data_IF_666171990789
#
_entry.id   IF_666171990789
#
_cell.length_a   1.000
_cell.length_b   1.000
_cell.length_c   1.000
_cell.angle_alpha   90.00
_cell.angle_beta   90.00
_cell.angle_gamma   90.00
#
_symmetry.space_group_name_H-M   'P 1'
#
loop_
_entity.id
_entity.type
_entity.pdbx_description
1 polymer ?
#
# COMPACT_ATOMS: atom_id res chain seq x y z
N UNK A 1 6.25 -74.13 -31.38
CA UNK A 1 7.58 -73.46 -31.69
C UNK A 1 7.46 -71.79 -31.12
N UNK A 2 7.65 -71.90 -29.89
CA UNK A 2 9.04 -70.83 -29.72
C UNK A 2 9.20 -69.91 -30.42
N UNK A 3 9.14 -69.12 -29.82
CA UNK A 3 10.41 -68.42 -29.22
C UNK A 3 9.88 -66.09 -28.25
N UNK A 4 9.91 -66.72 -27.19
CA UNK A 4 9.94 -65.66 -26.33
C UNK A 4 11.08 -64.20 -26.32
N UNK A 5 10.68 -63.56 -26.13
CA UNK A 5 11.47 -61.88 -26.31
C UNK A 5 11.37 -61.50 -24.31
N UNK A 6 12.42 -61.71 -23.86
CA UNK A 6 12.67 -61.05 -22.67
C UNK A 6 12.88 -59.51 -22.55
N UNK A 7 12.13 -58.84 -21.86
CA UNK A 7 12.90 -57.39 -21.47
C UNK A 7 13.23 -57.10 -20.31
N UNK A 8 14.35 -56.22 -19.93
CA UNK A 8 15.15 -56.48 -18.73
C UNK A 8 14.52 -55.33 -18.07
N UNK A 9 13.99 -55.22 -17.06
CA UNK A 9 13.48 -54.69 -15.75
C UNK A 9 14.85 -54.24 -14.77
N UNK A 10 15.37 -52.59 -15.12
CA UNK A 10 16.44 -52.03 -14.54
C UNK A 10 15.81 -51.14 -13.46
N UNK A 11 15.89 -52.01 -12.34
CA UNK A 11 15.27 -50.82 -10.94
C UNK A 11 16.32 -50.03 -10.59
N UNK A 12 15.73 -48.93 -10.63
CA UNK A 12 16.43 -47.47 -9.84
C UNK A 12 16.00 -47.03 -8.56
N UNK A 13 16.71 -47.53 -7.75
CA UNK A 13 17.27 -46.82 -6.06
C UNK A 13 16.78 -45.79 -6.32
N UNK A 14 15.47 -45.28 -6.00
CA UNK A 14 15.71 -44.31 -5.53
C UNK A 14 16.00 -43.42 -4.21
N UNK A 15 17.51 -43.09 -4.18
CA UNK A 15 18.48 -42.71 -2.64
C UNK A 15 17.15 -41.70 -2.43
N UNK A 16 16.28 -42.18 -0.85
CA UNK A 16 15.68 -40.52 -0.05
C UNK A 16 16.89 -39.99 0.78
N UNK A 17 17.19 -39.02 0.02
CA UNK A 17 18.36 -37.96 0.70
C UNK A 17 17.22 -37.17 1.68
N UNK A 18 17.11 -37.47 2.80
CA UNK A 18 16.34 -37.15 4.14
C UNK A 18 17.32 -35.38 4.04
N UNK A 19 17.43 -34.70 3.57
CA UNK A 19 17.48 -33.02 3.55
C UNK A 19 17.26 -32.75 5.16
N UNK A 20 18.17 -32.62 5.46
CA UNK A 20 18.94 -32.13 6.82
C UNK A 20 17.85 -30.96 7.11
N UNK A 21 16.82 -30.89 8.17
CA UNK A 21 16.12 -29.09 8.13
C UNK A 21 17.30 -28.09 8.36
N UNK A 22 17.33 -27.38 8.15
CA UNK A 22 18.12 -26.47 8.17
C UNK A 22 17.70 -25.29 9.89
N UNK A 23 18.20 -25.93 10.74
CA UNK A 23 17.71 -25.11 12.13
C UNK A 23 17.62 -23.94 12.08
N UNK A 24 16.22 -23.23 11.99
CA UNK A 24 15.78 -21.95 11.67
C UNK A 24 16.59 -21.25 12.91
N UNK A 25 17.77 -20.58 12.59
CA UNK A 25 18.25 -19.70 13.24
C UNK A 25 17.56 -18.42 14.12
N UNK A 26 17.30 -18.59 15.72
CA UNK A 26 16.48 -17.50 16.06
C UNK A 26 17.30 -15.94 16.63
N UNK A 27 16.77 -15.47 15.55
CA UNK A 27 17.37 -13.70 15.81
C UNK A 27 17.38 -13.22 16.58
N UNK A 28 18.75 -13.21 16.52
CA UNK A 28 18.83 -12.18 18.45
C UNK A 28 18.75 -10.37 17.73
N UNK A 29 17.98 -10.09 18.59
CA UNK A 29 17.57 -8.50 18.54
C UNK A 29 18.72 -7.64 19.76
N UNK A 30 18.85 -6.71 19.46
CA UNK A 30 19.60 -5.87 20.15
C UNK A 30 18.38 -4.67 20.47
N UNK A 31 18.68 -3.98 21.70
CA UNK A 31 17.54 -2.84 21.99
C UNK A 31 17.24 -1.80 21.01
N UNK A 32 16.77 -0.64 21.10
CA UNK A 32 16.86 0.62 20.44
C UNK A 32 17.70 1.13 20.17
N UNK A 33 18.27 1.66 18.85
CA UNK A 33 19.37 2.68 18.29
C UNK A 33 18.74 4.21 17.99
N UNK A 34 19.96 4.75 18.23
CA UNK A 34 19.82 6.96 17.46
C UNK A 34 21.06 6.60 16.95
N UNK A 35 21.01 6.89 15.54
CA UNK A 35 21.60 7.54 14.90
C UNK A 35 21.63 8.54 14.49
N UNK A 36 22.89 9.30 14.99
CA UNK A 36 23.25 10.90 14.80
C UNK A 36 24.19 10.90 13.91
N UNK A 37 24.98 10.35 13.14
CA UNK A 37 25.67 10.52 11.82
C UNK A 37 25.51 9.95 10.63
N UNK A 38 25.98 9.94 9.66
CA UNK A 38 25.20 9.33 8.24
C UNK A 38 25.86 8.31 8.05
N UNK A 39 25.82 7.44 7.49
CA UNK A 39 26.27 5.84 7.46
C UNK A 39 25.18 4.61 6.86
N UNK A 40 26.05 3.41 6.47
CA UNK A 40 25.51 2.11 6.07
C UNK A 40 25.16 1.43 7.35
N UNK A 41 23.52 1.16 8.17
CA UNK A 41 23.82 0.44 9.14
C UNK A 41 22.66 -0.94 8.59
N UNK A 42 23.55 -1.67 9.62
CA UNK A 42 22.85 -2.99 9.60
C UNK A 42 22.73 -3.73 10.91
N UNK A 43 21.52 -4.66 11.01
CA UNK A 43 21.57 -4.80 12.29
C UNK A 43 20.22 -5.60 12.78
N UNK A 44 19.42 -5.79 14.00
CA UNK A 44 18.64 -7.09 13.95
C UNK A 44 18.42 -5.86 15.50
N UNK A 45 17.26 -5.00 15.52
CA UNK A 45 17.12 -3.96 16.59
C UNK A 45 14.90 -4.21 16.74
N UNK A 46 15.16 -4.24 18.23
CA UNK A 46 13.81 -3.89 18.94
C UNK A 46 13.46 -2.77 19.83
N UNK A 47 11.98 -2.47 19.41
CA UNK A 47 11.45 -2.04 20.94
C UNK A 47 10.50 -2.75 21.38
N UNK A 48 10.39 -2.52 22.88
CA UNK A 48 9.42 -3.80 23.55
C UNK A 48 8.54 -2.47 23.99
N UNK A 49 8.65 -0.95 23.95
CA UNK A 49 7.98 -0.08 24.60
C UNK A 49 7.80 0.72 23.53
N UNK A 50 6.15 1.01 23.58
CA UNK A 50 5.15 1.48 22.58
C UNK A 50 5.45 2.70 22.53
N UNK A 51 6.26 3.63 23.51
CA UNK A 51 6.76 5.08 23.18
C UNK A 51 8.26 5.26 22.24
N UNK A 52 8.86 4.17 22.55
CA UNK A 52 10.31 4.42 21.87
C UNK A 52 10.59 3.45 20.47
N UNK A 53 10.96 3.97 19.35
CA UNK A 53 10.88 3.68 18.30
C UNK A 53 12.28 2.60 18.22
N UNK A 54 12.02 1.89 17.57
CA UNK A 54 13.12 0.84 17.45
C UNK A 54 14.40 1.20 17.11
N UNK A 55 14.46 2.54 15.63
CA UNK A 55 15.69 3.07 15.12
C UNK A 55 15.17 4.41 15.09
N UNK A 56 15.61 5.32 15.79
CA UNK A 56 15.55 6.99 15.80
C UNK A 56 16.79 7.76 14.98
N UNK A 57 16.27 8.31 13.85
CA UNK A 57 17.21 8.85 13.03
C UNK A 57 17.25 10.53 13.40
N UNK A 58 18.75 11.00 13.87
CA UNK A 58 18.41 13.07 14.53
C UNK A 58 19.59 13.48 13.71
N UNK A 59 19.55 12.88 11.97
CA UNK A 59 20.81 13.79 11.77
C UNK A 59 20.16 13.78 9.71
N UNK A 60 20.26 14.98 9.18
CA UNK A 60 20.65 15.30 8.03
C UNK A 60 21.53 14.42 7.10
N UNK A 61 22.56 14.24 7.56
CA UNK A 61 23.30 12.93 6.67
C UNK A 61 22.59 11.72 6.07
N UNK A 62 23.31 11.02 5.03
CA UNK A 62 22.41 10.55 4.00
C UNK A 62 22.54 8.84 5.44
N UNK A 63 21.52 8.41 5.75
CA UNK A 63 21.47 7.22 6.35
C UNK A 63 20.87 5.81 5.63
N UNK A 64 21.40 4.89 5.62
CA UNK A 64 21.17 3.86 4.93
C UNK A 64 21.29 2.75 5.93
N UNK A 65 19.84 1.91 5.89
CA UNK A 65 19.56 1.05 6.24
C UNK A 65 19.30 -0.02 5.91
N UNK A 66 19.89 -1.16 5.99
CA UNK A 66 20.03 -2.12 5.07
C UNK A 66 20.16 -4.12 5.27
N UNK A 67 19.65 -4.84 4.91
CA UNK A 67 19.97 -6.67 5.35
C UNK A 67 19.16 -6.45 7.03
N UNK A 68 18.23 -5.87 7.32
CA UNK A 68 17.93 -5.73 8.70
C UNK A 68 17.10 -6.05 8.96
N UNK A 69 16.69 -6.54 10.42
CA UNK A 69 15.59 -7.21 11.06
C UNK A 69 15.16 -6.45 12.34
N UNK A 70 13.94 -5.39 12.21
CA UNK A 70 13.66 -4.44 13.31
C UNK A 70 11.81 -4.99 13.19
N UNK A 71 11.85 -5.02 14.67
CA UNK A 71 10.52 -5.08 15.51
C UNK A 71 10.18 -4.29 16.43
N UNK A 72 9.00 -3.86 16.81
CA UNK A 72 8.76 -2.59 17.41
C UNK A 72 7.12 -3.01 18.00
N UNK A 73 6.55 -2.63 19.48
CA UNK A 73 5.74 -2.38 19.81
C UNK A 73 5.19 -0.59 19.49
N UNK A 74 6.33 0.09 18.97
CA UNK A 74 6.01 1.34 18.83
C UNK A 74 6.58 1.82 17.17
N UNK A 75 7.11 2.54 16.96
CA UNK A 75 7.59 3.16 15.65
C UNK A 75 8.61 2.29 15.21
N UNK A 76 8.78 1.68 14.03
CA UNK A 76 9.84 0.89 13.70
C UNK A 76 11.18 1.93 13.26
N UNK A 77 11.14 2.45 12.37
CA UNK A 77 12.10 3.48 11.76
C UNK A 77 11.45 4.97 11.91
N UNK A 78 11.51 5.91 12.72
CA UNK A 78 11.31 7.00 12.78
C UNK A 78 12.82 8.43 12.81
N UNK A 79 11.70 9.30 12.10
CA UNK A 79 12.50 10.81 11.89
C UNK A 79 11.43 11.67 12.15
N UNK A 80 12.14 13.11 12.96
CA UNK A 80 11.03 13.96 13.22
C UNK A 80 12.35 15.12 12.08
N UNK A 81 14.02 14.65 12.34
CA UNK A 81 15.17 15.77 12.53
C UNK A 81 14.63 16.32 10.70
N UNK A 82 14.97 17.89 10.69
CA UNK A 82 14.61 18.20 9.47
C UNK A 82 15.60 17.77 8.30
N UNK A 83 14.87 17.55 7.32
CA UNK A 83 15.62 17.17 6.00
C UNK A 83 16.40 16.19 6.02
N UNK A 84 16.12 14.74 6.47
CA UNK A 84 16.68 13.76 6.90
C UNK A 84 16.60 12.92 5.35
N UNK A 85 17.92 12.36 5.06
CA UNK A 85 18.08 11.44 3.59
C UNK A 85 18.10 10.14 4.26
N UNK A 86 16.92 9.48 3.82
CA UNK A 86 17.03 7.89 4.52
C UNK A 86 16.87 6.79 2.72
N UNK A 87 17.74 5.43 3.64
CA UNK A 87 17.38 4.84 2.45
C UNK A 87 16.89 3.63 3.37
N UNK A 88 16.43 2.75 3.10
CA UNK A 88 15.89 1.64 3.74
C UNK A 88 15.73 0.62 2.80
N UNK A 89 16.63 -0.26 2.68
CA UNK A 89 16.68 -1.99 1.83
C UNK A 89 16.76 -3.27 2.09
N UNK A 90 15.67 -3.43 1.22
CA UNK A 90 16.11 -4.93 1.89
C UNK A 90 16.04 -5.85 3.63
N UNK A 91 14.90 -4.73 4.05
CA UNK A 91 15.29 -5.27 5.35
C UNK A 91 13.58 -5.39 6.05
N UNK A 92 13.24 -6.28 6.79
CA UNK A 92 12.41 -6.70 7.46
C UNK A 92 11.45 -5.84 8.49
N UNK A 93 10.44 -5.82 8.80
CA UNK A 93 9.79 -5.02 9.54
C UNK A 93 8.70 -5.37 10.09
N UNK A 94 8.60 -5.93 11.68
CA UNK A 94 7.05 -6.44 11.87
C UNK A 94 6.85 -5.52 13.03
N UNK A 95 5.98 -5.26 13.61
CA UNK A 95 5.00 -4.42 14.27
C UNK A 95 4.77 -5.82 15.64
N UNK A 96 4.94 -5.08 16.74
CA UNK A 96 4.54 -6.08 17.54
C UNK A 96 3.01 -4.97 18.40
N UNK A 97 2.31 -6.18 18.92
CA UNK A 97 1.11 -5.28 19.34
C UNK A 97 1.69 -4.27 20.68
N UNK A 98 1.31 -3.30 20.76
CA UNK A 98 1.73 -2.10 22.07
C UNK A 98 1.66 -2.58 23.10
N UNK A 99 0.40 -3.62 23.44
CA UNK A 99 0.37 -3.86 24.84
C UNK A 99 -0.32 -3.05 25.78
N UNK A 100 -0.92 -2.02 25.13
CA UNK A 100 -1.61 -0.56 25.56
C UNK A 100 -3.26 -0.66 26.37
N UNK A 101 -3.08 -0.87 27.39
CA UNK A 101 -4.92 -0.03 27.38
C UNK A 101 -5.87 0.59 26.29
N UNK A 102 -6.89 0.55 25.75
CA UNK A 102 -7.80 1.28 24.87
C UNK A 102 -7.90 2.72 25.03
N UNK A 103 -7.56 3.09 26.63
CA UNK A 103 -7.80 4.70 26.83
C UNK A 103 -6.01 5.26 26.18
N UNK A 104 -4.99 4.76 26.00
CA UNK A 104 -3.92 5.38 25.37
C UNK A 104 -3.97 5.13 23.96
N UNK A 105 -5.21 4.58 23.43
CA UNK A 105 -4.79 4.50 21.84
C UNK A 105 -3.85 4.58 20.88
N UNK A 106 -3.24 3.48 22.01
CA UNK A 106 -1.73 2.82 20.77
C UNK A 106 -2.13 1.73 20.18
N UNK A 107 -1.61 2.10 18.58
CA UNK A 107 -1.70 0.94 17.62
C UNK A 107 -0.52 0.65 17.00
N UNK A 108 -0.52 -0.34 16.22
CA UNK A 108 0.86 -0.46 15.77
C UNK A 108 1.92 -0.02 15.27
N UNK A 109 3.13 0.49 15.32
CA UNK A 109 4.11 1.35 14.35
C UNK A 109 4.02 1.60 13.05
N UNK A 110 4.54 2.56 12.70
CA UNK A 110 4.57 2.82 11.02
C UNK A 110 6.22 1.92 11.06
N UNK A 111 6.30 0.89 9.74
CA UNK A 111 7.28 0.97 9.11
C UNK A 111 8.97 2.04 9.25
N UNK A 112 8.11 2.82 8.22
CA UNK A 112 8.58 4.28 8.36
C UNK A 112 8.00 5.27 8.59
N UNK A 113 8.09 6.49 9.37
CA UNK A 113 7.52 7.65 10.12
C UNK A 113 8.87 8.88 9.54
N UNK A 114 8.19 9.70 8.58
CA UNK A 114 9.52 10.84 8.34
C UNK A 114 8.72 11.81 8.77
N UNK A 115 9.13 12.52 9.29
CA UNK A 115 8.19 14.36 9.35
C UNK A 115 10.24 15.04 8.64
N UNK A 116 9.33 16.08 7.86
CA UNK A 116 10.18 17.30 7.49
C UNK A 116 11.03 16.55 6.73
N UNK A 117 11.49 15.85 6.22
CA UNK A 117 12.39 14.82 5.30
C UNK A 117 12.85 15.59 3.75
N UNK A 118 13.95 15.60 3.99
CA UNK A 118 14.66 15.61 2.22
C UNK A 118 14.91 14.58 1.56
N UNK A 119 14.79 13.58 1.46
CA UNK A 119 14.54 12.32 0.74
C UNK A 119 14.27 11.09 1.45
N UNK A 120 13.60 10.33 0.84
CA UNK A 120 13.85 9.03 1.29
C UNK A 120 13.60 7.74 0.02
N UNK A 121 14.28 6.66 0.23
CA UNK A 121 14.15 5.31 -0.94
C UNK A 121 13.92 4.42 0.21
N UNK A 122 12.52 3.49 -0.01
CA UNK A 122 12.16 2.61 0.73
C UNK A 122 11.89 1.46 -0.01
N UNK A 123 12.71 0.48 -0.36
CA UNK A 123 13.07 -0.34 -1.72
C UNK A 123 12.92 -1.87 -1.12
N UNK A 124 12.59 -2.97 -1.90
CA UNK A 124 12.66 -4.24 -1.36
C UNK A 124 12.80 -4.70 -0.07
N UNK A 125 11.48 -4.14 0.71
CA UNK A 125 11.32 -4.63 2.51
C UNK A 125 9.89 -5.31 2.16
N UNK A 126 10.23 -6.06 3.43
CA UNK A 126 9.03 -6.61 4.14
C UNK A 126 8.93 -6.22 5.29
N UNK A 127 7.05 -5.62 5.16
CA UNK A 127 6.60 -5.30 6.35
C UNK A 127 5.21 -5.97 6.85
N UNK A 128 4.87 -6.41 8.65
CA UNK A 128 4.19 -7.31 8.39
C UNK A 128 3.44 -6.92 10.02
N UNK A 129 2.15 -6.42 9.80
CA UNK A 129 1.34 -5.99 11.06
C UNK A 129 1.60 -4.45 11.42
N UNK A 130 2.87 -3.70 10.59
CA UNK A 130 2.93 -2.05 10.95
C UNK A 130 1.55 -1.34 10.50
N UNK A 131 1.53 -0.18 10.77
CA UNK A 131 0.33 0.77 10.24
C UNK A 131 1.33 1.41 8.65
N UNK A 132 2.03 0.82 8.06
CA UNK A 132 2.99 0.60 6.76
C UNK A 132 3.54 2.25 6.99
N UNK A 133 3.71 2.85 5.94
CA UNK A 133 5.02 3.95 5.65
C UNK A 133 3.69 5.76 5.60
N UNK A 134 4.43 6.40 6.77
CA UNK A 134 4.23 8.05 6.94
C UNK A 134 5.25 8.84 6.33
N UNK A 135 4.85 9.78 5.55
CA UNK A 135 5.89 10.70 4.75
C UNK A 135 5.31 12.20 5.13
N UNK A 136 5.65 12.65 6.06
CA UNK A 136 5.09 14.10 6.14
C UNK A 136 6.12 15.44 5.65
N UNK A 137 5.14 16.68 5.10
CA UNK A 137 5.85 18.02 4.93
C UNK A 137 7.24 17.64 4.16
N UNK A 138 7.46 17.57 3.16
CA UNK A 138 8.90 17.13 2.49
C UNK A 138 9.35 18.64 2.10
N UNK A 139 10.97 18.74 2.19
CA UNK A 139 12.31 19.45 2.10
C UNK A 139 13.19 19.81 1.39
N UNK A 140 12.73 18.62 0.54
CA UNK A 140 14.24 18.07 0.10
C UNK A 140 14.01 19.02 -1.57
N UNK A 141 15.31 18.78 -2.17
CA UNK A 141 15.21 19.75 -3.52
C UNK A 141 15.65 19.11 -4.80
N UNK A 142 14.53 19.78 -6.02
CA UNK A 142 15.00 18.60 -7.27
C UNK A 142 16.47 18.68 -7.63
N UNK A 143 17.13 19.86 -7.97
CA UNK A 143 18.11 19.89 -8.27
C UNK A 143 19.24 19.31 -7.95
N UNK A 144 19.02 18.72 -6.58
CA UNK A 144 19.66 17.24 -5.87
C UNK A 144 19.17 15.97 -6.03
N UNK A 145 18.32 15.82 -6.86
CA UNK A 145 17.22 14.55 -7.29
C UNK A 145 17.23 13.97 -6.22
N UNK A 146 16.59 14.70 -5.16
CA UNK A 146 16.24 14.58 -3.52
C UNK A 146 14.71 14.05 -3.80
N UNK A 147 14.07 13.00 -3.65
CA UNK A 147 12.74 12.63 -3.75
C UNK A 147 12.24 11.40 -2.92
N UNK A 148 10.88 11.04 -3.22
CA UNK A 148 10.54 10.12 -2.55
C UNK A 148 10.30 8.40 -3.41
N UNK A 149 10.79 7.79 -3.09
CA UNK A 149 10.66 6.21 -3.52
C UNK A 149 10.44 5.06 -2.78
N UNK A 150 9.12 4.58 -3.37
CA UNK A 150 8.55 3.40 -2.38
C UNK A 150 8.33 2.09 -3.24
N UNK A 151 9.71 1.56 -3.37
CA UNK A 151 9.74 0.38 -4.61
C UNK A 151 9.38 -1.61 -4.10
N UNK A 152 8.78 -1.80 -4.81
CA UNK A 152 9.23 -3.72 -5.06
C UNK A 152 9.16 -4.09 -3.33
N UNK A 153 8.05 -3.16 -2.33
CA UNK A 153 7.98 -3.77 -0.96
C UNK A 153 6.70 -5.05 -0.87
N UNK A 154 7.19 -5.80 -0.43
CA UNK A 154 5.86 -6.73 0.23
C UNK A 154 5.01 -5.92 2.12
N UNK A 155 4.31 -6.59 1.51
CA UNK A 155 3.60 -5.79 2.65
C UNK A 155 2.11 -6.49 3.13
N UNK A 156 2.05 -7.13 4.31
CA UNK A 156 0.77 -7.95 4.90
C UNK A 156 0.16 -7.31 6.24
N UNK A 157 -0.95 -6.84 6.02
CA UNK A 157 -1.79 -6.56 7.08
C UNK A 157 -1.70 -5.42 7.57
N UNK A 158 -1.74 -4.70 7.15
CA UNK A 158 -1.38 -3.00 7.26
C UNK A 158 -2.86 -2.55 8.60
N UNK A 159 -1.68 -2.07 9.69
CA UNK A 159 -2.87 -2.76 10.76
C UNK A 159 -2.60 -1.09 11.73
N UNK A 160 -4.31 -0.35 11.61
CA UNK A 160 -4.01 0.75 12.71
C UNK A 160 -5.24 0.73 13.88
N UNK A 161 -5.53 -0.68 14.19
CA UNK A 161 -6.42 -1.22 15.37
C UNK A 161 -5.90 -0.67 16.70
N UNK A 162 -6.48 0.18 17.34
CA UNK A 162 -5.98 0.47 18.87
C UNK A 162 -5.37 -1.05 19.55
N UNK A 163 -4.75 -0.82 20.43
CA UNK A 163 -4.29 -2.07 21.44
C UNK A 163 -5.18 -2.00 22.23
N UNK A 164 -6.26 -2.93 22.71
CA UNK A 164 -6.69 -2.70 24.16
C UNK A 164 -6.11 -3.80 25.39
N UNK A 165 -5.06 -4.46 24.90
CA UNK A 165 -4.00 -5.37 26.23
C UNK A 165 -3.13 -6.11 24.95
N UNK A 166 -1.98 -7.05 26.25
CA UNK A 166 -1.15 -7.75 25.21
C UNK A 166 -1.54 -8.72 24.61
N UNK A 167 -1.85 -8.45 23.31
CA UNK A 167 -1.47 -9.03 21.71
C UNK A 167 -3.09 -9.38 21.45
N UNK A 168 -3.77 -8.18 22.00
CA UNK A 168 -5.78 -7.66 21.66
C UNK A 168 -5.99 -6.61 21.05
N UNK A 169 -5.92 -6.13 20.29
CA UNK A 169 -6.91 -5.27 19.82
C UNK A 169 -8.34 -5.09 19.23
N UNK A 170 -8.42 -3.47 19.50
CA UNK A 170 -9.80 -3.17 19.12
C UNK A 170 -10.96 -3.28 18.07
N UNK A 171 -11.72 -3.63 18.49
CA UNK A 171 -12.73 -4.34 16.99
C UNK A 171 -13.66 -2.80 16.68
N UNK A 172 -13.65 -2.16 16.73
CA UNK A 172 -14.39 -0.62 16.49
C UNK A 172 -13.20 0.44 16.65
N UNK A 173 -12.33 0.64 17.38
CA UNK A 173 -11.25 1.84 17.27
C UNK A 173 -9.91 1.99 16.94
N UNK A 174 -9.55 2.47 16.05
CA UNK A 174 -8.27 2.51 15.32
C UNK A 174 -7.73 4.12 15.18
N UNK A 175 -6.82 3.68 14.83
CA UNK A 175 -5.88 5.06 14.18
C UNK A 175 -6.12 5.26 12.55
N UNK A 176 -6.07 5.79 11.85
CA UNK A 176 -5.69 5.98 10.38
C UNK A 176 -4.67 5.76 10.07
N UNK A 177 -4.58 4.31 9.25
CA UNK A 177 -3.18 3.50 8.17
C UNK A 177 -3.34 3.24 7.06
N UNK A 178 -2.27 3.33 6.75
CA UNK A 178 -2.03 3.31 5.15
C UNK A 178 -0.79 2.77 5.12
N UNK A 179 -0.76 1.16 3.94
CA UNK A 179 0.38 1.07 3.40
C UNK A 179 1.39 2.35 3.09
N UNK A 180 0.95 3.35 1.92
CA UNK A 180 1.66 4.63 2.14
C UNK A 180 0.96 5.59 1.90
N UNK A 181 1.37 6.66 3.64
CA UNK A 181 0.90 8.17 2.98
C UNK A 181 1.80 9.11 2.65
N UNK A 182 1.55 10.36 1.83
CA UNK A 182 1.99 10.99 2.15
C UNK A 182 0.77 12.21 2.54
N UNK A 183 1.72 12.91 3.30
CA UNK A 183 0.88 14.48 4.04
C UNK A 183 1.36 15.97 3.98
N UNK A 184 1.09 16.58 2.96
CA UNK A 184 1.36 17.75 2.74
C UNK A 184 3.04 17.49 1.87
N UNK A 185 3.04 16.41 1.06
CA UNK A 185 4.11 16.46 0.21
C UNK A 185 4.26 17.04 -0.60
N UNK A 186 4.34 18.52 -0.74
CA UNK A 186 4.08 19.38 -1.95
C UNK A 186 5.25 19.20 -3.03
N UNK A 187 4.94 20.11 -4.24
CA UNK A 187 5.96 20.56 -5.09
C UNK A 187 7.01 19.42 -5.83
N UNK A 188 6.67 18.03 -5.39
CA UNK A 188 8.19 16.92 -5.60
C UNK A 188 8.12 16.78 -7.15
N UNK A 189 9.45 16.36 -7.28
CA UNK A 189 9.72 16.01 -8.58
C UNK A 189 10.33 14.46 -8.55
N UNK A 190 10.29 13.78 -9.25
CA UNK A 190 10.51 12.53 -9.13
C UNK A 190 10.03 11.52 -8.41
N UNK A 191 9.09 11.40 -7.70
CA UNK A 191 8.07 10.74 -6.65
C UNK A 191 7.57 9.28 -7.60
N UNK A 192 7.74 8.58 -7.32
CA UNK A 192 7.38 6.94 -7.31
C UNK A 192 6.77 6.12 -6.29
N UNK A 193 5.77 5.30 -6.32
CA UNK A 193 5.45 4.60 -5.62
C UNK A 193 5.16 3.30 -6.88
N UNK A 194 5.67 2.22 -6.69
CA UNK A 194 6.11 1.15 -8.20
C UNK A 194 6.05 -0.37 -7.51
N UNK A 195 5.51 -1.42 -8.32
CA UNK A 195 5.72 -2.51 -8.00
C UNK A 195 5.75 -3.16 -6.69
N UNK A 196 4.75 -2.51 -5.61
CA UNK A 196 4.79 -3.21 -4.49
C UNK A 196 3.30 -4.01 -4.21
N UNK A 197 3.41 -5.13 -3.21
CA UNK A 197 2.41 -6.06 -3.08
C UNK A 197 2.07 -5.58 -1.72
N UNK A 198 0.76 -5.54 -1.76
CA UNK A 198 -0.15 -5.29 -0.35
C UNK A 198 -1.18 -5.92 -0.07
N UNK A 199 -1.40 -7.15 0.64
CA UNK A 199 -2.16 -7.92 1.46
C UNK A 199 -2.75 -7.64 2.62
N UNK A 200 -3.71 -7.58 2.93
CA UNK A 200 -4.73 -7.09 4.10
C UNK A 200 -5.55 -8.15 3.88
N UNK A 201 -5.56 -9.26 5.18
CA UNK A 201 -6.93 -10.21 5.48
C UNK A 201 -7.93 -9.36 6.35
N UNK A 202 -9.14 -10.16 5.56
CA UNK A 202 -10.09 -9.65 6.43
C UNK A 202 -9.79 -10.04 8.31
N UNK A 203 -9.87 -9.21 9.03
CA UNK A 203 -10.16 -9.15 10.87
C UNK A 203 -8.78 -9.04 10.87
N UNK A 204 -7.91 -8.89 10.49
CA UNK A 204 -6.12 -8.80 10.89
C UNK A 204 -5.90 -7.50 10.45
N UNK A 205 -6.07 -6.39 9.89
CA UNK A 205 -5.76 -5.21 9.05
C UNK A 205 -7.04 -4.60 9.63
N UNK A 206 -6.64 -2.97 9.40
CA UNK A 206 -7.63 -1.74 9.44
C UNK A 206 -6.65 -0.62 8.42
N UNK A 207 -6.68 -0.80 7.43
CA UNK A 207 -6.30 0.73 6.74
C UNK A 207 -7.41 1.31 6.43
N UNK A 208 -7.42 2.57 6.50
CA UNK A 208 -8.07 3.81 5.70
C UNK A 208 -8.56 3.33 4.32
N UNK A 209 -7.32 4.20 3.24
CA UNK A 209 -6.73 4.01 2.26
C UNK A 209 -5.69 3.21 2.11
N UNK A 210 -5.25 2.21 1.18
CA UNK A 210 -3.81 1.70 1.31
C UNK A 210 -2.93 2.65 0.62
N UNK A 211 -3.32 3.12 0.08
CA UNK A 211 -2.02 4.29 -0.71
C UNK A 211 -3.14 5.93 -0.46
N UNK A 212 -2.71 6.85 0.19
CA UNK A 212 -3.49 8.31 0.45
C UNK A 212 -2.12 9.11 -0.08
N UNK A 213 -3.13 10.16 -0.91
CA UNK A 213 -1.89 11.68 -1.54
C UNK A 213 -2.50 13.04 -0.33
N UNK A 214 -2.83 12.88 0.44
CA UNK A 214 -3.26 13.93 1.08
C UNK A 214 -2.65 15.11 1.50
N UNK A 215 -3.19 16.11 0.56
CA UNK A 215 -3.01 17.34 0.35
C UNK A 215 -1.91 17.51 -0.50
N UNK A 216 -1.10 16.08 -0.99
CA UNK A 216 0.29 15.97 -1.84
C UNK A 216 0.09 16.26 -3.18
N UNK A 217 1.43 16.92 -3.82
CA UNK A 217 1.71 17.38 -5.42
C UNK A 217 2.44 17.28 -5.78
N UNK A 218 2.55 16.75 -7.06
CA UNK A 218 3.59 16.79 -8.25
C UNK A 218 4.05 18.04 -8.28
N UNK A 219 4.44 17.98 -9.65
CA UNK A 219 4.63 19.52 -10.41
C UNK A 219 4.60 19.19 -11.94
N UNK A 220 3.65 19.82 -12.87
CA UNK A 220 3.22 19.51 -14.06
C UNK A 220 4.29 18.54 -14.83
N UNK A 221 5.60 18.61 -15.07
CA UNK A 221 6.58 18.03 -15.76
C UNK A 221 7.46 17.03 -15.19
N UNK A 222 6.51 16.32 -13.87
CA UNK A 222 6.54 15.33 -13.13
C UNK A 222 5.94 14.86 -11.68
N UNK A 223 4.64 14.84 -12.52
CA UNK A 223 3.33 14.26 -11.40
C UNK A 223 4.21 13.12 -10.80
N UNK A 224 3.61 13.02 -9.49
CA UNK A 224 3.45 11.85 -8.21
C UNK A 224 3.45 10.69 -9.24
N UNK A 225 4.29 9.13 -9.51
CA UNK A 225 3.84 8.17 -9.98
C UNK A 225 3.26 7.57 -9.42
N UNK A 226 2.17 6.15 -9.48
CA UNK A 226 1.51 5.44 -8.36
C UNK A 226 1.70 3.86 -9.51
N UNK A 227 2.24 3.20 -9.56
CA UNK A 227 1.99 2.49 -10.51
C UNK A 227 2.55 0.80 -10.77
N UNK A 228 1.63 -0.26 -11.56
CA UNK A 228 2.07 -1.39 -11.08
C UNK A 228 2.05 -1.70 -9.93
N UNK A 229 1.65 -1.41 -8.73
CA UNK A 229 0.88 -2.50 -7.49
C UNK A 229 0.03 -2.97 -7.66
N UNK A 230 0.49 -4.14 -6.67
CA UNK A 230 -1.13 -5.21 -6.18
C UNK A 230 -1.03 -4.43 -5.00
N UNK A 231 -2.87 -4.07 -5.03
CA UNK A 231 -3.63 -4.12 -3.32
C UNK A 231 -4.16 -5.26 -3.72
N UNK A 232 -4.88 -6.38 -2.50
CA UNK A 232 -5.47 -6.93 -1.73
C UNK A 232 -5.83 -6.67 -0.70
N UNK A 233 -7.45 -6.47 -0.02
CA UNK A 233 -7.77 -5.92 0.86
C UNK A 233 -7.89 -4.52 1.36
N UNK A 234 -9.09 -3.81 1.36
CA UNK A 234 -9.24 -2.73 2.13
C UNK A 234 -10.71 -3.30 2.96
N UNK A 235 -10.36 -3.59 4.20
CA UNK A 235 -11.54 -3.89 5.06
C UNK A 235 -11.37 -3.14 6.36
N UNK A 236 -12.75 -2.62 6.85
CA UNK A 236 -13.14 -2.64 8.57
C UNK A 236 -12.85 -3.96 9.02
N UNK A 237 -12.31 -3.88 10.85
CA UNK A 237 -12.07 -4.78 11.27
C UNK A 237 -13.21 -5.90 11.66
N UNK A 238 -14.47 -5.15 11.34
CA UNK A 238 -15.76 -6.17 10.77
C UNK A 238 -16.54 -6.12 9.36
N UNK A 239 -15.90 -6.33 8.29
CA UNK A 239 -16.27 -6.08 7.43
C UNK A 239 -17.41 -6.57 6.35
N UNK A 240 -18.21 -7.56 7.82
CA UNK A 240 -19.53 -8.26 7.44
C UNK A 240 -20.68 -7.49 8.31
N UNK A 241 -20.64 -6.30 8.53
CA UNK A 241 -21.32 -5.82 10.14
C UNK A 241 -21.11 -4.28 10.21
N UNK A 242 -19.82 -3.59 9.73
CA UNK A 242 -19.72 -2.51 9.75
C UNK A 242 -19.94 -1.79 8.54
N UNK A 243 -19.99 -0.36 8.28
CA UNK A 243 -19.77 0.37 7.23
C UNK A 243 -18.37 1.14 7.26
N UNK A 244 -17.72 1.13 6.01
CA UNK A 244 -16.09 1.68 5.98
C UNK A 244 -16.28 2.57 4.60
N UNK A 245 -15.43 3.44 4.70
CA UNK A 245 -14.92 4.68 4.17
C UNK A 245 -13.83 4.40 3.28
N UNK A 246 -12.94 3.21 3.81
CA UNK A 246 -11.73 3.04 3.27
C UNK A 246 -11.56 2.53 2.03
N UNK A 247 -10.47 2.70 1.19
CA UNK A 247 -10.55 2.57 -0.24
C UNK A 247 -8.51 1.42 -1.05
N UNK A 248 -9.05 1.20 -1.59
CA UNK A 248 -7.72 0.84 -2.52
C UNK A 248 -6.32 1.57 -2.07
N UNK A 249 -7.19 3.15 -3.24
CA UNK A 249 -6.37 4.45 -3.18
C UNK A 249 -7.42 5.45 -2.71
N UNK A 250 -6.52 6.72 -2.39
CA UNK A 250 -7.04 8.13 -3.19
C UNK A 250 -5.76 8.60 -3.37
N UNK A 251 -6.13 9.30 -4.32
CA UNK A 251 -5.34 10.11 -5.09
C UNK A 251 -4.74 11.61 -4.88
N UNK A 252 -5.91 11.96 -4.72
CA UNK A 252 -6.19 12.96 -4.05
C UNK A 252 -7.43 13.71 -2.76
N UNK A 253 -6.95 13.92 -1.80
CA UNK A 253 -7.27 14.09 -0.78
C UNK A 253 -6.64 15.23 -0.46
N UNK A 254 -7.78 15.40 1.19
CA UNK A 254 -7.80 16.91 2.28
C UNK A 254 -8.40 17.85 1.22
N UNK A 255 -8.60 19.27 1.68
CA UNK A 255 -9.62 20.68 1.14
C UNK A 255 -8.38 21.64 0.88
N UNK A 256 -8.01 22.46 -0.15
CA UNK A 256 -7.00 23.54 0.26
C UNK A 256 -8.28 24.92 -0.48
N UNK A 257 -7.98 26.11 -0.10
CA UNK A 257 -8.76 27.04 -0.94
C UNK A 257 -7.43 27.48 -1.97
N UNK A 258 -6.27 27.44 -2.42
CA UNK A 258 -5.07 27.43 -2.94
C UNK A 258 -4.92 26.53 -3.64
N UNK A 259 -4.51 26.81 -5.02
CA UNK A 259 -4.09 25.50 -5.83
C UNK A 259 -2.65 25.01 -5.39
N UNK A 260 -1.72 25.74 -5.02
CA UNK A 260 -0.56 25.53 -4.87
C UNK A 260 -0.64 24.68 -3.02
N UNK A 261 -1.51 25.04 -1.99
CA UNK A 261 -2.00 24.00 -0.83
C UNK A 261 -2.95 22.65 -1.62
N UNK A 262 -3.39 22.77 -2.59
CA UNK A 262 -4.29 21.20 -2.97
C UNK A 262 -3.48 20.10 -3.70
N UNK A 263 -4.34 18.99 -3.40
CA UNK A 263 -3.54 18.17 -3.81
C UNK A 263 -3.32 18.08 -5.46
N UNK A 264 -2.28 17.48 -6.08
CA UNK A 264 -2.53 17.59 -7.60
C UNK A 264 -1.35 16.81 -8.57
N UNK A 265 -1.33 17.14 -9.69
CA UNK A 265 -0.14 16.26 -10.32
C UNK A 265 0.26 14.66 -10.07
N UNK A 266 -0.92 13.98 -10.21
CA UNK A 266 -0.98 12.65 -9.51
C UNK A 266 -1.34 11.45 -10.74
N UNK A 267 -0.20 10.78 -11.03
CA UNK A 267 -0.65 9.66 -12.21
C UNK A 267 -0.95 8.35 -11.21
N UNK A 268 -2.36 7.75 -11.44
CA UNK A 268 -1.82 6.01 -10.53
C UNK A 268 -2.63 5.48 -11.76
N UNK A 269 -1.92 4.40 -12.35
CA UNK A 269 -1.91 3.26 -13.78
C UNK A 269 -1.28 2.25 -13.59
N UNK A 270 -1.38 1.45 -14.25
CA UNK A 270 -1.39 -0.16 -14.63
C UNK A 270 -1.61 -1.10 -13.04
N UNK A 271 -2.38 -0.28 -12.23
CA UNK A 271 -1.92 -1.16 -10.87
C UNK A 271 -3.17 -1.99 -10.81
N UNK A 272 -3.25 -2.91 -9.94
CA UNK A 272 -4.49 -4.34 -9.81
C UNK A 272 -4.73 -3.83 -8.43
N UNK A 273 -6.44 -3.92 -8.41
CA UNK A 273 -6.77 -3.37 -7.71
C UNK A 273 -8.22 -4.81 -6.98
N UNK A 274 -7.71 -5.52 -5.82
CA UNK A 274 -8.49 -6.59 -5.08
C UNK A 274 -9.46 -6.55 -4.37
N UNK A 275 -10.64 -7.14 -4.38
CA UNK A 275 -11.61 -7.21 -2.95
C UNK A 275 -11.61 -5.80 -1.85
N UNK A 276 -11.38 -4.92 -2.50
CA UNK A 276 -10.84 -3.63 -1.65
C UNK A 276 -12.65 -3.08 -1.49
N UNK A 277 -12.67 -2.29 -0.76
CA UNK A 277 -14.04 -1.59 -0.76
C UNK A 277 -15.16 -0.66 -1.38
N UNK A 278 -13.36 0.39 -1.75
CA UNK A 278 -13.17 1.63 -2.73
C UNK A 278 -12.26 1.01 -3.54
N UNK A 279 -12.23 1.33 -5.16
CA UNK A 279 -11.07 1.09 -5.45
C UNK A 279 -9.92 2.21 -5.71
N UNK A 280 -10.07 3.17 -6.80
CA UNK A 280 -9.62 4.65 -6.92
C UNK A 280 -10.07 5.46 -6.66
N UNK A 281 -9.85 6.16 -5.45
CA UNK A 281 -10.76 7.59 -5.17
C UNK A 281 -9.96 8.55 -5.70
N UNK A 282 -10.74 9.91 -6.64
CA UNK A 282 -10.21 11.32 -6.54
C UNK A 282 -11.33 12.34 -6.14
N UNK A 283 -10.97 12.52 -4.56
CA UNK A 283 -12.04 13.05 -3.52
C UNK A 283 -11.78 14.89 -4.03
N UNK A 284 -10.32 14.76 -3.73
CA UNK A 284 -10.01 16.48 -4.16
C UNK A 284 -8.74 16.91 -4.76
N UNK A 285 -8.43 18.20 -5.09
CA UNK A 285 -7.09 18.47 -5.97
C UNK A 285 -7.79 18.44 -7.40
N UNK A 286 -6.36 18.98 -8.01
CA UNK A 286 -6.20 18.76 -9.48
C UNK A 286 -5.35 18.13 -10.30
N UNK A 287 -5.43 18.19 -11.57
CA UNK A 287 -4.74 17.25 -12.42
C UNK A 287 -4.32 15.85 -12.06
N UNK A 288 -5.05 14.99 -11.53
CA UNK A 288 -5.72 13.78 -11.29
C UNK A 288 -5.30 13.01 -11.97
N UNK A 289 -5.09 11.68 -12.38
CA UNK A 289 -5.07 10.98 -13.34
C UNK A 289 -4.61 9.12 -13.34
N UNK A 290 -6.11 8.81 -12.86
CA UNK A 290 -6.24 7.09 -12.71
C UNK A 290 -6.42 6.61 -14.12
N UNK A 291 -5.67 5.93 -14.76
CA UNK A 291 -5.68 5.35 -16.39
C UNK A 291 -4.94 3.79 -16.23
N UNK A 292 -5.17 2.22 -17.29
CA UNK A 292 -4.95 1.25 -17.27
C UNK A 292 -4.88 0.40 -16.03
N UNK A 293 -5.51 0.82 -15.16
CA UNK A 293 -6.06 0.20 -14.07
C UNK A 293 -6.64 -1.57 -13.68
N UNK A 294 -6.30 -1.94 -13.42
CA UNK A 294 -7.63 -3.16 -13.12
C UNK A 294 -8.01 -3.27 -11.62
N UNK A 295 -8.98 -3.31 -11.75
CA UNK A 295 -10.26 -3.65 -10.40
C UNK A 295 -11.10 -4.59 -10.40
N UNK A 296 -10.68 -5.48 -9.73
CA UNK A 296 -11.94 -6.81 -9.30
C UNK A 296 -12.17 -6.88 -7.95
N UNK A 297 -13.55 -6.75 -7.49
CA UNK A 297 -14.14 -6.69 -6.72
C UNK A 297 -15.60 -7.46 -6.62
N UNK A 298 -15.47 -8.52 -5.97
CA UNK A 298 -16.88 -10.00 -6.16
C UNK A 298 -17.60 -9.25 -5.14
N UNK A 299 -17.62 -8.37 -4.11
CA UNK A 299 -17.97 -8.04 -2.94
C UNK A 299 -17.99 -8.94 -1.78
N UNK A 300 -17.61 -10.46 -1.95
CA UNK A 300 -17.28 -11.01 -0.96
C UNK A 300 -16.14 -11.40 -0.31
N UNK A 301 -16.15 -11.73 0.94
CA UNK A 301 -14.71 -12.29 1.74
C UNK A 301 -14.51 -13.51 1.22
N UNK A 302 -12.86 -13.87 0.96
CA UNK A 302 -12.67 -15.23 0.61
C UNK A 302 -13.22 -16.70 1.11
N UNK A 303 -14.12 -16.47 2.12
CA UNK A 303 -15.12 -17.26 3.17
C UNK A 303 -16.67 -17.60 2.24
N UNK A 304 -16.71 -16.69 1.42
CA UNK A 304 -18.03 -15.94 0.88
C UNK A 304 -19.07 -15.20 1.41
N UNK A 305 -18.54 -14.66 2.51
CA UNK A 305 -19.58 -13.79 2.88
C UNK A 305 -19.46 -12.23 2.63
N UNK A 306 -20.67 -11.72 2.69
CA UNK A 306 -21.09 -10.45 2.15
C UNK A 306 -20.23 -9.29 2.91
N UNK A 307 -19.25 -8.60 1.89
CA UNK A 307 -19.18 -7.36 2.53
C UNK A 307 -19.78 -6.26 2.39
N UNK A 308 -20.48 -5.56 3.80
CA UNK A 308 -20.91 -5.01 3.96
C UNK A 308 -21.00 -3.31 3.58
N UNK A 309 -19.39 -2.54 2.99
CA UNK A 309 -19.05 -1.66 3.16
C UNK A 309 -18.98 -1.42 1.72
N UNK A 310 -19.31 -2.38 0.76
CA UNK A 310 -18.73 -1.99 -0.94
C UNK A 310 -19.45 -1.05 -1.47
N UNK A 311 -18.58 -0.05 -2.30
CA UNK A 311 -19.06 1.22 -2.65
C UNK A 311 -19.17 1.21 -4.00
N UNK A 312 -17.97 1.62 -4.58
CA UNK A 312 -17.85 1.97 -6.43
C UNK A 312 -16.45 1.03 -6.70
N UNK A 313 -16.12 1.37 -8.22
CA UNK A 313 -14.70 0.73 -8.05
C UNK A 313 -13.82 2.00 -8.52
N UNK A 314 -14.26 2.91 -9.16
CA UNK A 314 -13.67 4.08 -9.53
C UNK A 314 -14.31 5.66 -9.30
N UNK A 315 -14.08 6.64 -8.39
CA UNK A 315 -14.83 7.84 -8.28
C UNK A 315 -13.85 8.83 -8.75
N UNK A 316 -14.98 10.19 -9.60
CA UNK A 316 -13.61 11.38 -9.59
C UNK A 316 -15.16 12.42 -9.22
N UNK A 317 -14.88 12.98 -7.77
CA UNK A 317 -15.94 13.59 -7.20
C UNK A 317 -15.50 14.66 -6.72
N UNK A 318 -15.73 15.70 -6.70
CA UNK A 318 -15.51 16.94 -5.40
C UNK A 318 -16.09 16.62 -4.06
N UNK A 319 -15.90 15.81 -3.46
CA UNK A 319 -16.49 15.55 -2.34
C UNK A 319 -16.63 16.54 -1.24
N UNK A 320 -15.72 17.70 -1.09
CA UNK A 320 -15.35 19.27 -0.24
C UNK A 320 -15.30 20.08 -0.98
N UNK A 321 -16.38 19.74 -2.09
CA UNK A 321 -17.12 21.34 -2.68
C UNK A 321 -15.97 22.22 -3.02
N UNK A 322 -14.84 21.49 -3.40
CA UNK A 322 -13.27 22.60 -3.72
C UNK A 322 -13.37 23.98 -5.25
N UNK A 323 -14.38 23.14 -5.53
CA UNK A 323 -14.93 23.87 -7.42
C UNK A 323 -14.84 25.27 -6.89
N UNK A 324 -15.74 25.62 -5.76
CA UNK A 324 -16.03 26.79 -5.00
C UNK A 324 -14.68 27.55 -5.18
N UNK A 325 -13.20 27.07 -4.62
CA UNK A 325 -12.23 27.66 -4.12
C UNK A 325 -11.49 27.45 -6.14
N UNK A 326 -11.69 26.95 -6.79
CA UNK A 326 -11.43 26.48 -8.34
C UNK A 326 -9.77 25.69 -7.95
N UNK A 327 -9.62 24.64 -6.74
CA UNK A 327 -8.85 23.57 -6.59
C UNK A 327 -9.47 22.42 -6.83
N UNK A 328 -10.24 22.33 -7.36
CA UNK A 328 -10.87 21.01 -8.22
C UNK A 328 -11.48 20.98 -9.66
N UNK A 329 -10.19 20.77 -10.29
CA UNK A 329 -10.33 20.67 -12.21
C UNK A 329 -9.10 19.47 -12.84
N UNK A 330 -9.24 19.55 -13.63
CA UNK A 330 -8.82 18.57 -14.44
C UNK A 330 -8.35 16.76 -14.18
N UNK A 331 -9.77 16.36 -13.28
CA UNK A 331 -9.08 15.61 -12.92
C UNK A 331 -9.88 14.31 -13.94
N UNK A 332 -9.13 12.90 -13.95
CA UNK A 332 -9.78 12.49 -14.94
C UNK A 332 -9.76 11.02 -14.19
N UNK A 333 -10.16 9.94 -14.82
CA UNK A 333 -10.21 8.31 -14.66
C UNK A 333 -10.47 7.65 -15.72
N UNK A 334 -10.01 6.93 -17.13
CA UNK A 334 -10.13 6.51 -18.26
C UNK A 334 -9.05 5.63 -18.56
N UNK A 335 -9.69 4.56 -19.32
CA UNK A 335 -9.16 2.97 -19.80
C UNK A 335 -8.60 2.40 -18.85
N UNK A 336 -9.71 2.58 -17.87
CA UNK A 336 -9.48 1.14 -16.22
C UNK A 336 -10.58 -0.09 -17.05
N UNK A 337 -10.03 -1.07 -16.47
CA UNK A 337 -10.70 -2.51 -16.15
C UNK A 337 -11.31 -2.64 -15.58
N UNK A 338 -12.77 -2.91 -15.00
CA UNK A 338 -13.63 -2.42 -13.25
C UNK A 338 -14.41 -3.79 -13.44
N UNK A 339 -14.28 -4.55 -12.78
CA UNK A 339 -15.36 -5.74 -11.88
C UNK A 339 -15.83 -5.07 -10.69
N UNK A 340 -16.87 -4.38 -10.54
CA UNK A 340 -17.52 -4.00 -9.03
C UNK A 340 -18.60 -4.89 -8.59
N UNK A 341 -18.96 -5.63 -8.61
CA UNK A 341 -20.21 -6.63 -8.00
C UNK A 341 -20.74 -5.73 -6.45
N UNK A 342 -21.78 -5.49 -6.83
CA UNK A 342 -22.53 -5.33 -5.55
C UNK A 342 -23.33 -6.38 -5.29
N UNK A 343 -22.96 -7.35 -4.75
CA UNK A 343 -24.08 -8.66 -4.20
C UNK A 343 -25.25 -8.08 -3.43
N UNK A 344 -25.45 -7.22 -2.50
CA UNK A 344 -26.42 -6.62 -1.76
C UNK A 344 -27.47 -6.18 -2.10
N UNK A 345 -27.40 -5.27 -3.64
CA UNK A 345 -28.49 -4.90 -4.74
C UNK A 345 -29.02 -6.10 -5.69
N UNK A 346 -28.23 -7.24 -5.83
CA UNK A 346 -28.39 -8.34 -6.55
C UNK A 346 -26.95 -8.78 -7.50
N UNK A 347 -27.18 -10.35 -7.69
CA UNK A 347 -26.30 -10.93 -7.97
C UNK A 347 -25.70 -10.56 -9.36
N UNK A 348 -25.99 -9.85 -10.33
CA UNK A 348 -25.16 -9.23 -11.43
C UNK A 348 -25.54 -7.45 -11.03
N UNK A 349 -25.92 -7.28 -9.81
CA UNK A 349 -25.37 -5.51 -10.10
C UNK A 349 -23.97 -5.13 -9.76
N UNK A 350 -23.83 -3.78 -10.69
CA UNK A 350 -22.20 -3.62 -10.48
C UNK A 350 -22.62 -2.33 -10.00
N UNK A 351 -21.02 -1.69 -9.49
CA UNK A 351 -20.94 -0.16 -9.85
C UNK A 351 -19.65 0.02 -10.06
N UNK A 352 -19.11 -0.27 -11.24
CA UNK A 352 -17.66 0.13 -11.48
C UNK A 352 -17.31 1.51 -11.27
N UNK A 353 -18.16 2.52 -11.99
CA UNK A 353 -17.36 3.83 -11.55
C UNK A 353 -18.42 4.64 -11.14
N UNK A 354 -17.93 6.27 -10.74
CA UNK A 354 -19.18 7.28 -10.68
C UNK A 354 -18.18 8.47 -10.44
N UNK A 355 -18.58 9.39 -11.88
CA UNK A 355 -18.05 10.55 -12.43
C UNK A 355 -18.90 12.01 -12.39
N UNK A 356 -19.01 12.43 -11.32
CA UNK A 356 -19.99 13.44 -11.37
C UNK A 356 -19.17 14.65 -11.94
N UNK A 357 -18.03 14.61 -11.32
CA UNK A 357 -17.47 15.90 -11.57
C UNK A 357 -15.68 15.76 -12.32
N UNK A 358 -15.95 14.67 -13.00
CA UNK A 358 -14.74 14.36 -13.95
C UNK A 358 -14.27 15.66 -15.14
N UNK A 359 -13.17 16.18 -15.17
CA UNK A 359 -13.10 17.10 -16.06
C UNK A 359 -14.05 16.41 -17.68
N UNK A 360 -14.23 17.47 -18.25
CA UNK A 360 -14.67 17.89 -20.00
C UNK A 360 -13.66 18.08 -20.03
N UNK A 361 -14.10 18.14 -22.18
CA UNK A 361 -13.04 18.83 -23.08
C UNK A 361 -13.90 20.16 -23.26
N UNK A 362 -13.34 20.49 -24.83
CA UNK A 362 -14.25 21.63 -25.58
C UNK A 362 -15.24 21.52 -25.99
N UNK A 363 -15.38 20.39 -26.26
CA UNK A 363 -17.15 19.52 -26.66
C UNK A 363 -18.18 19.24 -25.95
N UNK A 364 -16.99 19.73 -24.00
CA UNK A 364 -18.55 19.60 -22.94
C UNK A 364 -18.62 18.22 -22.93
N UNK A 365 -17.65 17.16 -23.14
CA UNK A 365 -17.93 15.66 -23.09
C UNK A 365 -17.04 15.40 -21.86
N UNK A 366 -17.71 14.35 -21.38
CA UNK A 366 -16.60 13.83 -19.86
C UNK A 366 -15.19 13.44 -20.99
N UNK A 367 -14.12 13.65 -20.20
CA UNK A 367 -13.04 12.69 -20.41
C UNK A 367 -12.21 11.37 -19.81
N UNK A 368 -13.11 11.09 -18.80
CA UNK A 368 -13.42 9.94 -18.19
C UNK A 368 -14.14 9.10 -19.25
N UNK A 369 -12.95 8.45 -20.33
CA UNK A 369 -13.72 7.68 -21.32
C UNK A 369 -12.98 6.41 -21.48
N UNK A 370 -13.44 5.39 -22.26
CA UNK A 370 -12.36 4.07 -22.27
C UNK A 370 -12.78 3.22 -21.16
N UNK A 371 -13.29 3.19 -19.88
CA UNK A 371 -13.57 2.68 -18.72
C UNK A 371 -13.96 1.22 -19.68
N UNK A 372 -13.20 0.52 -19.14
CA UNK A 372 -14.21 -1.08 -19.41
C UNK A 372 -14.84 -1.51 -18.48
N UNK A 373 -16.08 -1.93 -18.21
CA UNK A 373 -16.78 -2.94 -17.25
C UNK A 373 -16.52 -4.24 -16.99
N UNK A 374 -15.99 -5.16 -16.51
CA UNK A 374 -15.77 -6.54 -17.02
C UNK A 374 -17.64 -7.22 -16.87
N UNK A 375 -17.62 -7.90 -17.55
CA UNK A 375 -18.95 -8.85 -17.26
C UNK A 375 -19.09 -9.71 -16.66
N UNK A 376 -20.65 -9.22 -16.02
CA UNK A 376 -20.63 -9.75 -14.41
C UNK A 376 -21.29 -11.19 -14.85
N UNK A 377 -21.60 -12.12 -13.82
CA UNK A 377 -21.27 -11.81 -12.28
C UNK A 377 -19.50 -11.77 -12.01
N UNK A 378 -19.33 -11.10 -11.30
CA UNK A 378 -18.28 -10.95 -10.66
C UNK A 378 -17.67 -11.62 -9.63
N UNK A 379 -16.40 -12.63 -9.34
CA UNK A 379 -16.65 -14.13 -8.45
C UNK A 379 -14.91 -13.64 -7.98
N UNK A 380 -14.99 -14.20 -6.41
CA UNK A 380 -13.80 -14.32 -5.81
C UNK A 380 -12.89 -15.27 -6.83
N UNK A 381 -13.36 -15.97 -7.78
CA UNK A 381 -12.37 -16.52 -8.88
C UNK A 381 -11.65 -15.67 -9.89
N UNK A 382 -12.26 -14.49 -10.01
CA UNK A 382 -11.41 -13.77 -11.04
C UNK A 382 -10.64 -12.54 -10.05
N UNK A 383 -11.29 -12.07 -9.10
CA UNK A 383 -10.27 -11.92 -7.81
C UNK A 383 -9.08 -12.53 -7.33
N UNK A 384 -9.03 -14.12 -7.53
CA UNK A 384 -7.89 -15.18 -7.15
C UNK A 384 -7.12 -14.99 -8.79
N UNK A 385 -7.51 -14.85 -10.19
CA UNK A 385 -7.09 -14.21 -11.44
C UNK A 385 -6.31 -13.49 -11.24
N UNK A 386 -6.40 -12.39 -10.51
CA UNK A 386 -5.69 -11.41 -10.19
C UNK A 386 -4.14 -11.53 -9.41
N UNK A 387 -4.27 -12.23 -8.75
CA UNK A 387 -2.65 -12.58 -8.32
C UNK A 387 -1.77 -13.54 -9.22
N UNK A 388 -2.87 -14.05 -9.40
CA UNK A 388 -1.82 -14.99 -10.81
C UNK A 388 -1.11 -14.19 -11.95
N UNK A 389 -2.12 -12.90 -12.32
CA UNK A 389 -2.21 -12.24 -13.56
C UNK A 389 -0.66 -11.34 -13.01
N UNK A 390 -1.02 -10.93 -11.80
CA UNK A 390 0.22 -10.44 -10.75
C UNK A 390 1.66 -11.28 -10.84
N UNK A 391 1.83 -11.99 -10.53
CA UNK A 391 3.32 -12.72 -10.59
C UNK A 391 3.32 -12.97 -11.86
N UNK A 392 2.46 -13.36 -13.11
CA UNK A 392 3.18 -13.46 -14.19
C UNK A 392 3.54 -11.90 -14.82
N UNK A 393 2.75 -10.97 -14.38
CA UNK A 393 3.31 -9.55 -14.59
C UNK A 393 4.57 -8.80 -13.75
N UNK A 394 5.20 -9.74 -12.47
CA UNK A 394 6.51 -9.48 -11.97
C UNK A 394 7.48 -10.40 -12.85
N UNK A 395 6.93 -11.73 -12.96
CA UNK A 395 8.02 -12.23 -13.95
C UNK A 395 8.25 -12.10 -15.24
N UNK A 396 7.72 -11.53 -16.26
CA UNK A 396 7.51 -10.83 -17.25
C UNK A 396 8.56 -9.61 -17.74
N UNK A 397 8.82 -8.77 -16.44
CA UNK A 397 9.09 -7.93 -16.18
C UNK A 397 10.54 -7.75 -15.39
N UNK A 398 10.95 -8.84 -14.69
CA UNK A 398 11.66 -9.63 -14.10
C UNK A 398 12.13 -9.08 -13.14
N UNK A 399 10.87 -8.22 -12.40
CA UNK A 399 11.00 -7.70 -10.75
C UNK A 399 11.16 -8.56 -9.77
N UNK A 400 11.59 -8.74 -8.69
CA UNK A 400 11.51 -8.96 -7.53
C UNK A 400 11.11 -8.38 -6.53
N UNK A 401 10.12 -8.95 -5.63
CA UNK A 401 9.74 -7.71 -4.40
C UNK A 401 10.40 -8.40 -3.01
N UNK A 402 10.00 -7.68 -2.27
CA UNK A 402 10.21 -8.15 -0.93
C UNK A 402 12.10 -8.07 -0.60
N UNK A 403 12.32 -8.64 0.61
CA UNK A 403 13.43 -8.75 0.97
C UNK A 403 14.19 -9.75 -0.03
N UNK A 404 15.58 -9.31 -0.90
CA UNK A 404 16.55 -10.41 -0.96
C UNK A 404 17.28 -10.58 -0.90
N UNK A 405 17.92 -11.63 -1.07
CA UNK A 405 18.98 -12.40 -0.88
C UNK A 405 20.38 -11.91 -0.96
N UNK A 406 20.82 -11.97 0.29
CA UNK A 406 22.39 -11.35 -0.06
C UNK A 406 23.62 -11.52 -0.74
#
# INVERSE_FOLDING_TARGET
>A
MQRATISWSTVVLVGCLCGQGESATTIKYAGPITIFKGGVYRGNWESQNAMVPAVTITTAQPVTIEYSNIRSRGQLIYSAFKKANVTVRNTRGEALNPGRPIKEHRAPGRFVHLEEFGSVLIQNNEMIGTSGIYLRAYRGLATLKQTVKVLRNKARNIDGRYSTGKDQFSDTQFQVAQFVQFNQVQHISGAEIAWNEVINEPGKSRTEEVINMFLSSGVPSSPIKIHDNYIQGAYNVQPTKLRYDGAGMNIGDGSSKTVAGAAGYVHAFNNQLVGTNSGIALSAGHDLLAYNNRLVSSGFLPDGRLITGQNVGVYVWDMRGNKRYRTFFNNIARDNVIGWANPRRGKLVQNPTWFPDCAVGDSGLTLCRNNVSLPGPITLRMEQQEAARWQAKLKSNGIRIGVLPK
#
